data_IF_498213476063
#
_entry.id   IF_498213476063
#
_cell.length_a   1.000
_cell.length_b   1.000
_cell.length_c   1.000
_cell.angle_alpha   90.00
_cell.angle_beta   90.00
_cell.angle_gamma   90.00
#
_symmetry.space_group_name_H-M   'P 1'
#
loop_
_entity.id
_entity.type
_entity.pdbx_description
1 polymer ?
#
# COMPACT_ATOMS: atom_id res chain seq x y z
N UNK A 1 -16.55 -28.30 -4.97
CA UNK A 1 -15.82 -28.21 -5.58
C UNK A 1 -15.68 -27.11 -7.06
N UNK A 2 -16.93 -26.36 -7.48
CA UNK A 2 -16.92 -25.31 -8.59
C UNK A 2 -16.61 -24.21 -7.47
N UNK A 3 -17.36 -23.69 -6.62
CA UNK A 3 -17.15 -22.53 -5.75
C UNK A 3 -15.59 -22.59 -5.18
N UNK A 4 -14.71 -23.58 -4.73
CA UNK A 4 -13.41 -22.97 -4.47
C UNK A 4 -12.66 -22.75 -5.96
N UNK A 5 -12.94 -23.24 -6.87
CA UNK A 5 -12.18 -23.03 -8.32
C UNK A 5 -12.37 -21.72 -8.94
N UNK A 6 -13.58 -20.90 -8.54
CA UNK A 6 -13.80 -19.87 -8.72
C UNK A 6 -13.17 -18.83 -7.57
N UNK A 7 -13.19 -19.30 -6.48
CA UNK A 7 -12.09 -18.13 -5.85
C UNK A 7 -10.48 -17.89 -6.18
N UNK A 8 -10.52 -17.36 -5.85
CA UNK A 8 -8.91 -16.56 -5.84
C UNK A 8 -7.92 -17.75 -4.91
N UNK A 9 -6.80 -18.02 -5.78
CA UNK A 9 -6.24 -18.84 -4.47
C UNK A 9 -5.48 -18.11 -3.58
N UNK A 10 -5.43 -18.20 -2.53
CA UNK A 10 -5.17 -17.26 -1.39
C UNK A 10 -3.60 -17.81 -0.85
N UNK A 11 -2.83 -16.10 -0.82
CA UNK A 11 -1.43 -16.23 -0.63
C UNK A 11 -0.97 -15.90 0.43
N UNK A 12 0.07 -15.73 1.22
CA UNK A 12 0.71 -15.20 2.41
C UNK A 12 1.39 -13.90 1.94
N UNK A 13 1.24 -13.48 0.81
CA UNK A 13 2.11 -12.28 0.39
C UNK A 13 0.86 -11.55 0.07
N UNK A 14 0.69 -10.25 0.90
CA UNK A 14 0.02 -9.53 0.62
C UNK A 14 -0.23 -8.65 -0.45
N UNK A 15 0.88 -8.47 -1.61
CA UNK A 15 1.13 -8.07 -2.76
C UNK A 15 0.97 -8.93 -3.80
N UNK A 16 1.59 -10.31 -3.75
CA UNK A 16 0.78 -11.06 -4.63
C UNK A 16 -0.66 -11.38 -4.19
N UNK A 17 -1.42 -11.59 -2.98
CA UNK A 17 -3.07 -11.60 -2.66
C UNK A 17 -3.35 -10.53 -3.46
N UNK A 18 -2.82 -9.44 -3.77
CA UNK A 18 -3.63 -8.46 -4.09
C UNK A 18 -4.12 -8.76 -5.74
N UNK A 19 -2.63 -8.73 -6.29
CA UNK A 19 -2.40 -8.90 -7.61
C UNK A 19 -3.48 -10.11 -8.36
N UNK A 20 -3.43 -11.35 -7.47
CA UNK A 20 -4.63 -12.90 -7.61
C UNK A 20 -6.03 -12.07 -7.40
N UNK A 21 -6.27 -10.90 -6.68
CA UNK A 21 -7.43 -11.04 -6.65
C UNK A 21 -7.97 -9.80 -7.97
N UNK A 22 -7.52 -9.18 -8.06
CA UNK A 22 -7.23 -8.25 -9.69
C UNK A 22 -7.66 -8.74 -10.97
N UNK A 23 -6.41 -10.03 -10.56
CA UNK A 23 -6.99 -10.89 -11.72
C UNK A 23 -7.72 -12.02 -12.01
N UNK A 24 -8.05 -12.85 -10.94
CA UNK A 24 -9.48 -13.60 -10.40
C UNK A 24 -10.72 -12.87 -10.82
N UNK A 25 -10.91 -11.41 -10.50
CA UNK A 25 -12.08 -10.58 -10.66
C UNK A 25 -12.27 -10.61 -12.27
N UNK A 26 -11.33 -10.21 -12.74
CA UNK A 26 -10.84 -9.44 -14.21
C UNK A 26 -11.74 -10.96 -15.11
N UNK A 27 -10.64 -11.65 -14.47
CA UNK A 27 -10.97 -13.01 -15.22
C UNK A 27 -13.05 -13.58 -15.24
N UNK A 28 -13.23 -13.38 -13.64
CA UNK A 28 -14.77 -13.46 -13.83
C UNK A 28 -15.64 -11.97 -14.50
N UNK A 29 -14.61 -10.98 -15.12
CA UNK A 29 -15.88 -10.06 -15.39
C UNK A 29 -16.21 -10.51 -16.74
N UNK A 30 -14.45 -10.80 -17.73
CA UNK A 30 -14.60 -11.22 -18.51
C UNK A 30 -15.64 -12.36 -19.26
N UNK A 31 -15.39 -13.56 -18.71
CA UNK A 31 -16.45 -14.56 -18.23
C UNK A 31 -18.00 -14.17 -18.17
N UNK A 32 -18.29 -13.95 -17.79
CA UNK A 32 -19.63 -13.09 -17.51
C UNK A 32 -20.18 -12.17 -18.20
N UNK A 33 -18.80 -11.25 -19.24
CA UNK A 33 -19.66 -10.74 -20.78
C UNK A 33 -19.56 -11.68 -21.61
N UNK A 34 -18.94 -12.56 -21.87
CA UNK A 34 -19.45 -13.73 -22.59
C UNK A 34 -20.46 -14.26 -22.45
N UNK A 35 -20.68 -15.12 -21.25
CA UNK A 35 -22.20 -15.62 -21.15
C UNK A 35 -23.07 -14.82 -21.21
N UNK A 36 -23.18 -13.30 -21.20
CA UNK A 36 -24.04 -12.47 -21.62
C UNK A 36 -24.11 -12.29 -23.26
N UNK A 37 -23.36 -12.69 -23.65
CA UNK A 37 -23.20 -12.96 -25.07
C UNK A 37 -24.01 -14.20 -25.84
N UNK A 38 -24.04 -15.34 -24.93
CA UNK A 38 -24.81 -16.50 -25.67
C UNK A 38 -26.33 -16.41 -26.02
N UNK A 39 -27.06 -16.03 -25.33
CA UNK A 39 -28.67 -15.93 -26.09
C UNK A 39 -28.12 -14.70 -27.29
N UNK A 40 -27.62 -13.96 -27.49
CA UNK A 40 -27.51 -13.33 -28.95
C UNK A 40 -27.21 -14.63 -30.23
N UNK A 41 -26.23 -14.96 -29.67
CA UNK A 41 -24.99 -16.11 -30.44
C UNK A 41 -26.27 -17.12 -30.80
N UNK A 42 -27.29 -17.95 -29.66
CA UNK A 42 -27.85 -18.60 -30.31
C UNK A 42 -28.99 -18.40 -30.86
N UNK A 43 -29.75 -16.50 -31.02
CA UNK A 43 -30.96 -16.37 -32.05
C UNK A 43 -30.95 -15.83 -33.04
N UNK A 44 -29.70 -15.18 -32.91
CA UNK A 44 -28.89 -14.53 -34.43
C UNK A 44 -27.94 -15.05 -35.30
N UNK A 45 -28.25 -15.42 -36.43
CA UNK A 45 -27.46 -15.43 -37.42
C UNK A 45 -25.80 -15.41 -37.63
N UNK A 46 -24.86 -16.03 -37.25
CA UNK A 46 -23.88 -14.88 -37.13
C UNK A 46 -22.91 -16.18 -38.20
N UNK A 47 -21.62 -16.34 -38.75
CA UNK A 47 -20.81 -16.49 -39.40
C UNK A 47 -20.16 -17.88 -38.20
N UNK A 48 -19.90 -18.94 -39.05
CA UNK A 48 -19.39 -20.26 -38.08
C UNK A 48 -17.88 -19.46 -37.12
N UNK A 49 -17.53 -18.27 -37.89
CA UNK A 49 -15.48 -18.34 -37.27
C UNK A 49 -16.56 -17.52 -36.16
N UNK A 50 -17.52 -16.71 -35.70
CA UNK A 50 -17.87 -16.30 -34.50
C UNK A 50 -18.33 -16.57 -33.57
N UNK A 51 -18.78 -18.20 -33.19
CA UNK A 51 -18.91 -19.12 -32.58
C UNK A 51 -17.73 -19.91 -32.10
N UNK A 52 -16.65 -19.84 -33.22
CA UNK A 52 -15.64 -20.49 -32.78
C UNK A 52 -14.50 -19.59 -32.20
N UNK A 53 -14.49 -18.36 -32.26
CA UNK A 53 -13.74 -17.14 -31.67
C UNK A 53 -14.15 -17.55 -30.28
N UNK A 54 -15.78 -17.14 -30.12
CA UNK A 54 -16.18 -16.68 -28.48
C UNK A 54 -15.72 -18.98 -28.05
N UNK A 55 -15.82 -19.49 -28.66
CA UNK A 55 -15.77 -20.48 -27.95
C UNK A 55 -14.04 -20.84 -27.50
N UNK A 56 -12.97 -20.51 -27.96
CA UNK A 56 -11.68 -20.44 -28.11
C UNK A 56 -11.37 -19.61 -26.68
N UNK A 57 -12.16 -18.00 -26.81
CA UNK A 57 -11.97 -17.25 -25.94
C UNK A 57 -12.49 -17.78 -24.41
N UNK A 58 -13.39 -18.50 -24.64
CA UNK A 58 -13.67 -19.19 -23.24
C UNK A 58 -12.75 -20.26 -23.32
N UNK A 59 -12.81 -20.92 -23.45
CA UNK A 59 -11.66 -22.20 -23.25
C UNK A 59 -10.30 -21.59 -22.96
N UNK A 60 -9.91 -20.72 -23.64
CA UNK A 60 -9.16 -19.59 -22.97
C UNK A 60 -8.68 -19.51 -21.52
N UNK A 61 -9.85 -18.73 -21.04
CA UNK A 61 -10.37 -17.73 -19.61
C UNK A 61 -10.08 -19.61 -18.57
N UNK A 62 -11.03 -20.19 -19.21
CA UNK A 62 -10.69 -21.30 -18.15
C UNK A 62 -9.37 -21.94 -18.11
N UNK A 63 -8.17 -22.04 -19.10
CA UNK A 63 -6.69 -22.50 -19.01
C UNK A 63 -6.08 -21.04 -18.19
N UNK A 64 -6.55 -20.09 -18.48
CA UNK A 64 -5.90 -18.94 -18.05
C UNK A 64 -6.03 -18.75 -16.17
N UNK A 65 -7.12 -19.21 -16.03
CA UNK A 65 -7.55 -19.69 -14.62
C UNK A 65 -6.76 -20.77 -14.18
N UNK A 66 -6.60 -21.90 -14.58
CA UNK A 66 -6.11 -23.34 -14.42
C UNK A 66 -4.32 -22.84 -13.93
N UNK A 67 -4.11 -21.94 -14.67
CA UNK A 67 -2.61 -21.85 -14.85
C UNK A 67 -2.50 -20.44 -13.99
N UNK A 68 -3.48 -19.72 -13.26
CA UNK A 68 -3.25 -18.77 -12.28
C UNK A 68 -3.25 -19.65 -11.00
N UNK A 69 -4.04 -21.06 -10.72
CA UNK A 69 -3.98 -21.79 -9.87
C UNK A 69 -2.28 -22.67 -9.52
N UNK A 70 -2.18 -22.64 -10.75
CA UNK A 70 -0.27 -23.21 -10.65
C UNK A 70 0.61 -22.52 -10.26
N UNK A 71 0.20 -21.15 -9.59
CA UNK A 71 0.98 -19.97 -9.30
C UNK A 71 1.66 -18.93 -9.97
N UNK A 72 1.50 -19.50 -11.51
CA UNK A 72 2.27 -18.66 -12.88
C UNK A 72 1.12 -17.03 -13.02
N UNK A 73 1.13 -16.14 -11.96
CA UNK A 73 0.00 -15.29 -11.81
C UNK A 73 0.92 -13.97 -12.86
N UNK A 74 1.61 -13.54 -13.23
CA UNK A 74 2.57 -12.52 -14.22
C UNK A 74 1.80 -13.17 -15.70
N UNK A 75 2.18 -14.34 -16.25
CA UNK A 75 2.26 -14.98 -17.10
C UNK A 75 0.27 -14.94 -17.59
N UNK A 76 -0.21 -15.88 -16.77
CA UNK A 76 -1.62 -15.54 -16.72
C UNK A 76 -2.27 -14.34 -16.77
N UNK A 77 -1.66 -13.14 -16.56
CA UNK A 77 -2.41 -11.73 -16.57
C UNK A 77 -1.62 -10.72 -17.77
N UNK A 78 -0.40 -11.60 -18.50
CA UNK A 78 0.21 -10.77 -19.80
C UNK A 78 -0.73 -11.88 -21.02
N UNK A 79 -0.83 -13.32 -20.69
CA UNK A 79 -1.94 -13.95 -21.56
C UNK A 79 -3.25 -13.66 -21.84
N UNK A 80 -3.84 -13.14 -20.72
CA UNK A 80 -5.32 -12.48 -20.76
C UNK A 80 -5.54 -11.40 -21.73
N UNK A 81 -4.34 -10.21 -21.14
CA UNK A 81 -4.77 -9.23 -22.21
C UNK A 81 -4.01 -9.60 -23.41
N UNK A 82 -2.90 -10.10 -23.81
CA UNK A 82 -3.26 -10.72 -25.36
C UNK A 82 -4.47 -11.25 -25.83
N UNK A 83 -4.76 -12.27 -25.56
CA UNK A 83 -6.15 -13.08 -25.66
C UNK A 83 -7.27 -12.09 -26.18
N UNK A 84 -7.10 -11.35 -25.20
CA UNK A 84 -8.57 -9.99 -24.84
C UNK A 84 -7.78 -9.58 -26.70
N UNK A 85 -7.02 -8.87 -27.09
CA UNK A 85 -6.50 -8.22 -27.72
C UNK A 85 -6.76 -8.88 -29.66
N UNK A 86 -6.19 -9.92 -29.38
CA UNK A 86 -6.73 -10.47 -30.47
C UNK A 86 -7.95 -11.39 -30.74
N UNK A 87 -9.09 -11.58 -29.84
CA UNK A 87 -10.47 -11.93 -29.58
C UNK A 87 -11.40 -10.79 -30.33
N UNK A 88 -10.94 -9.52 -29.43
CA UNK A 88 -11.02 -8.28 -30.41
C UNK A 88 -11.05 -8.17 -31.82
N UNK A 89 -9.95 -8.69 -32.47
CA UNK A 89 -9.50 -8.19 -33.48
C UNK A 89 -10.47 -8.98 -34.32
N UNK A 90 -10.44 -10.81 -34.09
CA UNK A 90 -10.71 -12.08 -34.32
C UNK A 90 -12.55 -11.41 -34.84
N UNK A 91 -13.40 -11.42 -33.60
CA UNK A 91 -14.52 -10.41 -33.47
C UNK A 91 -15.33 -9.42 -35.18
N UNK A 92 -14.17 -8.24 -34.29
CA UNK A 92 -14.01 -7.64 -35.98
C UNK A 92 -14.65 -7.94 -37.06
N UNK A 93 -13.07 -8.98 -37.25
CA UNK A 93 -12.91 -9.63 -38.62
C UNK A 93 -14.10 -10.38 -38.88
N UNK A 94 -14.92 -11.28 -38.08
CA UNK A 94 -15.97 -11.74 -38.47
C UNK A 94 -17.07 -11.31 -38.76
N UNK A 95 -17.15 -9.76 -38.04
CA UNK A 95 -18.00 -8.63 -38.72
C UNK A 95 -18.10 -8.49 -40.18
N UNK A 96 -16.70 -7.80 -40.48
CA UNK A 96 -16.37 -7.84 -41.75
C UNK A 96 -16.31 -6.51 -41.89
N UNK A 97 -16.33 -5.15 -40.91
CA UNK A 97 -15.92 -4.20 -41.22
C UNK A 97 -15.04 -3.41 -39.57
N UNK A 98 -15.02 -2.57 -39.87
CA UNK A 98 -13.66 -1.60 -38.73
C UNK A 98 -14.39 -0.52 -38.60
N UNK A 99 -15.73 0.11 -39.19
CA UNK A 99 -16.31 1.20 -38.89
C UNK A 99 -17.30 0.78 -38.01
N UNK A 100 -17.90 -0.49 -37.81
CA UNK A 100 -18.83 -0.85 -36.22
C UNK A 100 -18.32 -0.48 -34.99
N UNK A 101 -19.49 0.54 -34.44
CA UNK A 101 -19.15 0.70 -32.96
C UNK A 101 -18.27 -0.43 -32.02
N UNK A 102 -18.09 -1.62 -32.58
CA UNK A 102 -17.66 -2.70 -31.66
C UNK A 102 -15.70 -2.45 -31.91
N UNK A 103 -15.39 -1.54 -32.78
CA UNK A 103 -13.90 -0.89 -32.21
C UNK A 103 -13.11 -0.33 -30.89
N UNK A 104 -14.23 -0.24 -30.33
CA UNK A 104 -14.08 0.12 -29.07
C UNK A 104 -14.18 -0.95 -27.93
N UNK A 105 -14.39 -2.12 -28.39
CA UNK A 105 -13.57 -3.56 -27.58
C UNK A 105 -12.24 -3.08 -27.60
N UNK A 106 -11.90 -3.00 -28.01
CA UNK A 106 -9.93 -2.47 -27.96
C UNK A 106 -9.44 -1.90 -26.61
N UNK A 107 -10.78 -1.15 -26.13
CA UNK A 107 -10.24 -0.33 -24.75
C UNK A 107 -10.22 -1.33 -23.71
N UNK A 108 -10.96 -2.78 -23.71
CA UNK A 108 -10.51 -3.51 -22.83
C UNK A 108 -9.84 -4.11 -22.91
N UNK A 109 -8.76 -4.91 -23.71
CA UNK A 109 -7.62 -4.90 -23.23
C UNK A 109 -6.43 -3.86 -22.45
N UNK A 110 -6.75 -2.35 -22.92
CA UNK A 110 -5.89 -1.40 -22.34
C UNK A 110 -5.98 -1.49 -21.47
N UNK A 111 -7.77 -1.02 -20.62
CA UNK A 111 -7.76 -1.03 -19.25
C UNK A 111 -7.54 -2.34 -18.68
N UNK A 112 -7.28 -3.46 -19.19
CA UNK A 112 -6.98 -4.83 -18.20
C UNK A 112 -5.33 -4.78 -18.62
N UNK A 113 -4.71 -4.01 -19.22
CA UNK A 113 -2.90 -4.10 -19.11
C UNK A 113 -2.95 -3.07 -18.16
N UNK A 114 -3.53 -1.81 -17.62
CA UNK A 114 -2.43 -0.61 -17.19
C UNK A 114 -3.43 -1.15 -15.84
N UNK A 115 -4.68 -1.69 -15.17
CA UNK A 115 -5.02 -2.48 -13.82
C UNK A 115 -3.94 -3.65 -13.80
N UNK A 116 -3.83 -4.48 -14.39
CA UNK A 116 -3.08 -5.71 -13.63
C UNK A 116 -1.45 -6.03 -14.19
N UNK A 117 -0.68 -5.35 -15.08
CA UNK A 117 0.57 -4.91 -15.28
C UNK A 117 1.05 -3.69 -15.09
N UNK A 118 0.14 -2.95 -15.55
CA UNK A 118 1.31 -1.71 -15.08
C UNK A 118 1.41 -0.92 -16.27
N UNK A 119 1.89 0.67 -16.20
CA UNK A 119 2.00 1.08 -17.15
C UNK A 119 3.20 0.97 -18.80
N UNK A 120 4.04 0.43 -18.06
CA UNK A 120 5.78 -0.21 -19.02
C UNK A 120 4.66 -1.07 -19.83
N UNK A 121 3.92 -1.80 -19.51
CA UNK A 121 3.15 -2.99 -20.84
C UNK A 121 1.94 -2.10 -21.12
N UNK A 122 1.31 -1.16 -21.01
CA UNK A 122 0.40 -0.75 -21.27
C UNK A 122 0.92 -0.05 -22.71
N UNK A 123 2.37 0.39 -22.98
CA UNK A 123 2.80 0.67 -24.13
C UNK A 123 2.72 -0.50 -24.78
N UNK A 124 3.20 -1.48 -24.93
CA UNK A 124 3.56 -2.65 -25.51
C UNK A 124 2.11 -3.08 -25.66
N UNK A 125 1.14 -3.11 -24.85
CA UNK A 125 0.28 -3.29 -25.36
C UNK A 125 -0.93 -2.44 -26.31
N UNK A 126 -0.61 -1.25 -26.39
CA UNK A 126 -1.58 0.02 -27.69
C UNK A 126 -0.48 -0.65 -28.46
N UNK A 127 1.11 -0.58 -28.73
CA UNK A 127 1.41 -0.68 -29.88
C UNK A 127 1.00 -2.33 -30.57
N UNK A 128 1.06 -3.15 -29.79
CA UNK A 128 0.58 -4.20 -29.90
C UNK A 128 -1.31 -4.24 -30.94
N UNK A 129 -2.20 -3.44 -29.83
CA UNK A 129 -3.39 -3.29 -30.79
C UNK A 129 -3.33 -2.05 -32.06
N UNK A 130 -2.30 -1.30 -32.42
CA UNK A 130 -1.58 -0.89 -33.48
C UNK A 130 -1.62 -1.71 -34.58
N UNK A 131 -0.86 -2.26 -34.38
CA UNK A 131 -0.51 -3.19 -35.69
C UNK A 131 -2.06 -4.19 -35.79
N UNK A 132 -2.42 -4.69 -34.94
CA UNK A 132 -3.65 -5.26 -35.32
C UNK A 132 -4.38 -4.33 -35.72
N UNK A 133 -4.89 -3.47 -35.21
CA UNK A 133 -6.14 -2.02 -36.08
C UNK A 133 -5.15 -2.36 -37.48
N UNK A 134 -4.01 -2.14 -37.69
CA UNK A 134 -3.54 -1.75 -39.32
C UNK A 134 -3.41 -2.84 -39.98
N UNK A 135 -3.39 -4.16 -39.19
CA UNK A 135 -3.83 -5.59 -40.07
C UNK A 135 -4.98 -5.20 -40.70
N UNK A 136 -6.04 -5.29 -39.71
CA UNK A 136 -7.52 -5.00 -40.07
C UNK A 136 -7.70 -4.14 -41.19
N UNK A 137 -7.07 -2.84 -41.51
CA UNK A 137 -7.48 -2.28 -42.20
C UNK A 137 -6.70 -2.57 -43.47
N UNK A 138 -5.49 -3.18 -43.38
CA UNK A 138 -5.21 -4.21 -44.67
C UNK A 138 -5.96 -5.33 -45.43
N UNK A 139 -6.77 -5.97 -44.32
CA UNK A 139 -7.45 -7.32 -44.70
C UNK A 139 -8.50 -6.72 -45.23
N UNK A 140 -9.07 -5.56 -44.55
CA UNK A 140 -10.75 -4.73 -45.19
C UNK A 140 -10.30 -4.61 -46.61
N UNK A 141 -9.23 -3.80 -46.81
CA UNK A 141 -8.75 -3.03 -48.38
C UNK A 141 -8.29 -3.92 -49.28
N UNK A 142 -7.94 -5.54 -48.76
CA UNK A 142 -7.87 -6.63 -49.42
C UNK A 142 -8.99 -7.65 -50.01
N UNK A 143 -10.30 -7.36 -49.10
CA UNK A 143 -11.16 -7.75 -49.48
C UNK A 143 -11.09 -9.25 -49.16
N UNK A 144 -10.19 -9.19 -47.73
CA UNK A 144 -9.81 -10.61 -47.29
C UNK A 144 -11.40 -10.89 -46.12
N UNK A 145 -12.23 -9.57 -45.49
CA UNK A 145 -13.02 -9.60 -44.80
C UNK A 145 -14.74 -10.43 -45.16
N UNK A 146 -15.41 -11.08 -44.82
CA UNK A 146 -16.13 -11.25 -44.97
C UNK A 146 -17.02 -9.86 -45.56
N UNK A 147 -18.21 -9.78 -46.68
CA UNK A 147 -19.06 -9.06 -46.62
C UNK A 147 -19.85 -8.19 -45.23
N UNK A 148 -19.53 -7.03 -44.45
CA UNK A 148 -20.14 -6.56 -43.60
C UNK A 148 -21.71 -6.14 -43.46
N UNK A 149 -22.18 -7.15 -42.43
CA UNK A 149 -23.66 -7.03 -42.02
C UNK A 149 -23.68 -6.08 -41.35
N UNK A 150 -24.28 -4.88 -41.87
CA UNK A 150 -24.68 -3.40 -41.48
C UNK A 150 -26.38 -3.23 -40.84
N UNK A 151 -26.50 -4.71 -41.04
CA UNK A 151 -28.22 -4.86 -39.90
C UNK A 151 -28.01 -4.31 -38.75
N UNK A 152 -28.83 -3.62 -37.80
CA UNK A 152 -28.59 -3.04 -36.40
C UNK A 152 -29.70 -3.56 -35.80
N UNK A 153 -29.38 -5.17 -35.31
CA UNK A 153 -30.32 -6.01 -34.20
C UNK A 153 -30.07 -5.75 -32.80
N UNK A 154 -31.08 -6.85 -32.25
CA UNK A 154 -30.60 -7.31 -31.06
C UNK A 154 -29.50 -7.37 -30.48
N UNK A 155 -28.85 -8.08 -31.36
CA UNK A 155 -27.12 -8.50 -31.09
C UNK A 155 -25.97 -7.84 -31.12
N UNK A 156 -26.66 -6.28 -31.83
CA UNK A 156 -25.58 -5.03 -31.83
C UNK A 156 -26.26 -4.56 -29.57
N UNK A 157 -27.06 -4.50 -29.59
CA UNK A 157 -27.14 -3.91 -28.09
C UNK A 157 -27.17 -4.81 -27.20
N UNK A 158 -26.95 -6.15 -27.02
CA UNK A 158 -26.77 -7.08 -26.48
C UNK A 158 -24.90 -6.68 -26.45
N UNK A 159 -24.63 -6.47 -27.47
CA UNK A 159 -22.73 -6.92 -27.45
C UNK A 159 -21.96 -4.91 -27.18
N UNK A 160 -22.77 -4.07 -27.19
CA UNK A 160 -22.90 -2.66 -26.90
C UNK A 160 -22.83 -3.21 -25.38
N UNK A 161 -24.13 -3.48 -24.97
CA UNK A 161 -24.45 -3.74 -23.15
C UNK A 161 -23.08 -4.39 -22.39
N UNK A 162 -23.10 -5.90 -23.34
CA UNK A 162 -22.03 -6.06 -22.21
C UNK A 162 -20.56 -5.68 -22.40
N UNK A 163 -20.25 -4.65 -23.85
CA UNK A 163 -18.99 -3.89 -23.32
C UNK A 163 -18.74 -2.99 -22.25
N UNK A 164 -20.29 -2.10 -22.36
CA UNK A 164 -20.31 -1.04 -21.56
C UNK A 164 -20.44 -1.73 -20.00
N UNK A 165 -20.57 -2.77 -19.93
CA UNK A 165 -20.69 -4.22 -18.67
C UNK A 165 -19.63 -4.30 -18.23
N UNK A 166 -18.28 -4.70 -19.42
CA UNK A 166 -17.06 -5.19 -19.05
C UNK A 166 -15.90 -3.88 -18.75
N UNK A 167 -16.03 -2.83 -19.55
CA UNK A 167 -15.31 -1.75 -19.17
C UNK A 167 -16.22 -0.96 -17.95
N UNK A 168 -17.49 -0.80 -17.02
CA UNK A 168 -17.96 -0.22 -16.29
C UNK A 168 -16.99 -0.85 -15.32
N UNK A 169 -16.98 -2.45 -15.17
CA UNK A 169 -16.63 -3.21 -14.26
C UNK A 169 -15.25 -3.04 -13.86
N UNK A 170 -14.32 -2.86 -15.22
CA UNK A 170 -13.27 -2.46 -15.69
C UNK A 170 -12.31 -1.06 -14.28
N UNK A 171 -13.61 -0.03 -14.64
CA UNK A 171 -13.07 1.42 -14.28
C UNK A 171 -13.25 0.78 -12.92
N UNK A 172 -14.80 0.38 -12.03
CA UNK A 172 -15.08 0.01 -11.13
C UNK A 172 -13.43 -0.54 -9.98
N UNK A 173 -13.32 -1.16 -10.63
CA UNK A 173 -12.15 -2.08 -9.69
C UNK A 173 -10.83 -0.96 -9.69
N UNK A 174 -10.84 -0.41 -10.58
CA UNK A 174 -9.20 0.62 -10.83
C UNK A 174 -10.15 1.96 -9.33
N UNK A 175 -11.29 2.11 -9.45
CA UNK A 175 -11.25 3.05 -8.34
C UNK A 175 -11.53 2.09 -7.22
N UNK A 176 -12.08 1.20 -7.16
CA UNK A 176 -12.10 0.48 -5.29
C UNK A 176 -10.86 0.62 -5.06
N UNK A 177 -9.92 -0.01 -5.88
CA UNK A 177 -8.06 0.40 -5.75
C UNK A 177 -7.74 1.50 -4.94
N UNK A 178 -7.95 2.70 -5.81
CA UNK A 178 -7.77 3.85 -5.30
C UNK A 178 -8.35 4.31 -3.45
N UNK A 179 -9.32 4.12 -3.99
CA UNK A 179 -10.18 4.06 -2.57
C UNK A 179 -9.49 3.13 -1.55
N UNK A 180 -9.11 2.04 -1.72
CA UNK A 180 -8.89 1.08 -0.43
C UNK A 180 -7.19 1.83 -0.19
N UNK A 181 -6.28 2.56 -1.27
CA UNK A 181 -5.03 3.04 -0.71
C UNK A 181 -5.75 4.05 0.05
N UNK A 182 -6.13 5.26 -0.47
CA UNK A 182 -6.59 6.48 0.12
C UNK A 182 -6.57 6.29 1.35
N UNK A 183 -8.04 5.42 1.96
CA UNK A 183 -8.49 4.92 2.89
C UNK A 183 -7.46 4.37 4.22
N UNK A 184 -6.50 3.23 3.64
CA UNK A 184 -5.16 3.00 4.64
C UNK A 184 -4.03 4.27 4.63
N UNK A 185 -3.74 5.14 3.51
CA UNK A 185 -2.74 6.21 3.80
C UNK A 185 -3.48 7.11 4.66
N UNK A 186 -4.85 7.61 4.90
CA UNK A 186 -5.29 8.17 5.55
C UNK A 186 -5.64 7.60 7.19
N UNK A 187 -6.15 6.56 7.08
CA UNK A 187 -5.88 5.75 8.60
C UNK A 187 -4.50 5.85 9.02
N UNK A 188 -3.36 5.62 8.44
CA UNK A 188 -2.34 5.00 8.59
C UNK A 188 -1.90 6.34 9.29
N UNK A 189 -2.21 8.14 8.70
CA UNK A 189 -2.19 9.65 9.14
C UNK A 189 -2.79 9.89 10.47
N UNK A 190 -3.97 9.11 10.30
CA UNK A 190 -4.15 9.30 11.68
C UNK A 190 -3.78 8.92 12.65
N UNK A 191 -3.61 7.41 12.75
CA UNK A 191 -2.58 6.96 13.66
C UNK A 191 -1.55 7.97 14.20
N UNK A 192 -0.63 8.11 13.30
CA UNK A 192 0.62 9.04 13.98
C UNK A 192 0.52 9.34 13.97
N UNK A 193 -0.83 10.83 13.68
CA UNK A 193 -1.12 12.26 14.24
C UNK A 193 -1.41 12.28 15.70
N UNK A 194 -2.12 10.78 15.92
CA UNK A 194 -2.72 10.21 17.15
C UNK A 194 -1.58 10.16 18.31
N UNK A 195 -0.62 9.57 18.23
CA UNK A 195 0.43 9.06 18.24
C UNK A 195 1.71 10.04 18.66
N UNK A 196 1.58 11.19 17.70
CA UNK A 196 2.39 12.38 18.18
C UNK A 196 1.65 13.35 18.88
N UNK A 197 0.52 13.44 18.86
CA UNK A 197 -0.09 14.40 19.67
C UNK A 197 -0.27 13.97 20.92
N UNK A 198 -0.19 12.39 21.84
CA UNK A 198 0.26 11.60 22.84
C UNK A 198 1.38 11.82 23.23
N UNK A 199 2.07 12.10 22.39
CA UNK A 199 3.48 12.28 23.05
C UNK A 199 3.89 13.77 23.33
N UNK A 200 3.13 14.60 22.63
CA UNK A 200 3.30 15.75 22.64
C UNK A 200 2.33 16.14 24.10
N UNK A 201 1.55 15.55 24.24
CA UNK A 201 1.02 15.96 25.57
C UNK A 201 1.48 15.34 26.85
N UNK A 202 1.81 14.32 26.74
CA UNK A 202 2.98 13.53 27.86
C UNK A 202 4.41 14.54 28.30
N UNK A 203 4.90 14.91 27.03
CA UNK A 203 5.88 16.34 27.16
C UNK A 203 5.79 17.14 27.72
N UNK A 204 4.50 17.53 27.67
CA UNK A 204 4.03 19.16 28.09
C UNK A 204 3.72 19.09 29.68
N UNK A 205 3.04 17.91 29.66
CA UNK A 205 2.71 17.36 31.22
C UNK A 205 3.85 17.12 32.18
N UNK A 206 4.64 16.35 31.51
CA UNK A 206 6.16 15.81 32.70
C UNK A 206 7.14 17.40 32.59
N UNK A 207 7.24 18.37 31.72
CA UNK A 207 7.31 19.89 31.88
C UNK A 207 6.83 20.77 32.38
N UNK A 208 5.64 20.37 32.41
CA UNK A 208 4.97 21.37 33.37
C UNK A 208 5.05 20.15 34.84
N UNK A 209 4.98 19.41 35.33
CA UNK A 209 5.52 18.41 36.54
C UNK A 209 6.93 19.06 36.68
N UNK A 210 8.10 18.90 36.26
CA UNK A 210 8.91 19.43 36.35
C UNK A 210 9.39 21.34 36.51
N UNK A 211 8.44 22.25 35.92
CA UNK A 211 8.26 23.17 35.90
C UNK A 211 7.69 23.59 37.64
N UNK A 212 6.76 23.11 38.39
CA UNK A 212 6.41 23.35 39.15
C UNK A 212 6.78 22.89 40.52
N UNK A 213 7.83 21.78 40.73
CA UNK A 213 8.48 21.59 41.58
C UNK A 213 9.88 22.30 41.82
N UNK A 214 9.66 22.74 43.23
CA UNK A 214 10.72 23.50 43.78
C UNK A 214 12.17 23.50 43.93
N UNK A 215 12.37 21.91 43.41
CA UNK A 215 13.63 21.29 44.10
C UNK A 215 14.50 21.30 42.33
N UNK A 216 15.83 21.15 42.38
CA UNK A 216 16.99 20.59 41.75
C UNK A 216 16.64 19.71 41.92
N UNK A 217 16.38 19.42 40.23
CA UNK A 217 16.20 17.82 39.66
C UNK A 217 17.58 17.57 38.88
N UNK A 218 18.52 16.96 38.24
CA UNK A 218 19.40 16.60 37.82
C UNK A 218 19.42 15.18 37.24
N UNK A 219 19.59 14.81 36.07
CA UNK A 219 19.90 13.49 35.01
C UNK A 219 21.42 13.12 34.95
N UNK A 220 21.90 12.09 35.35
CA UNK A 220 23.43 11.89 35.50
C UNK A 220 23.56 10.64 34.85
N UNK A 221 24.57 10.06 34.43
CA UNK A 221 24.82 8.69 33.95
C UNK A 221 25.68 8.50 34.89
N UNK A 222 25.87 6.47 34.70
CA UNK A 222 26.47 5.83 36.15
C UNK A 222 27.90 6.43 36.36
N UNK A 223 28.17 7.38 35.50
CA UNK A 223 29.70 7.12 35.53
C UNK A 223 29.75 8.70 35.78
N UNK A 224 28.85 9.43 36.73
CA UNK A 224 28.45 10.64 37.28
C UNK A 224 28.62 12.05 36.17
N UNK A 225 28.28 11.73 34.68
CA UNK A 225 28.21 12.59 33.70
C UNK A 225 26.82 13.18 33.93
N UNK A 226 26.51 14.61 33.81
CA UNK A 226 25.25 15.46 33.96
C UNK A 226 24.72 15.24 32.28
N UNK A 227 23.61 14.76 32.15
CA UNK A 227 22.68 14.67 31.07
C UNK A 227 21.97 15.81 30.90
N UNK A 228 21.00 16.03 31.78
CA UNK A 228 20.07 16.76 31.92
C UNK A 228 19.57 17.56 33.70
N UNK A 229 19.24 18.94 33.28
CA UNK A 229 19.28 19.80 34.87
C UNK A 229 17.92 20.51 34.53
N UNK A 230 17.15 20.21 35.26
CA UNK A 230 15.80 21.25 36.23
C UNK A 230 15.56 21.95 37.19
N UNK A 231 15.61 23.07 36.98
CA UNK A 231 15.20 23.85 38.42
C UNK A 231 14.23 25.28 37.91
N UNK A 232 13.58 25.31 38.50
CA UNK A 232 12.44 26.31 38.70
C UNK A 232 13.05 27.65 39.27
N UNK A 233 13.91 27.74 39.65
CA UNK A 233 15.19 29.56 40.10
C UNK A 233 16.12 29.08 39.95
N UNK A 234 15.90 29.76 38.47
CA UNK A 234 17.84 30.00 38.18
C UNK A 234 19.14 30.75 39.15
N UNK A 235 18.59 30.89 40.15
CA UNK A 235 19.69 31.48 41.48
C UNK A 235 19.93 30.35 42.45
N UNK A 236 18.82 29.32 42.17
CA UNK A 236 19.20 27.68 42.85
C UNK A 236 20.31 27.29 42.24
N UNK A 237 20.95 27.16 41.36
CA UNK A 237 21.78 26.82 40.10
C UNK A 237 23.14 27.25 40.50
N UNK A 238 24.09 26.44 40.63
CA UNK A 238 25.31 26.76 41.37
C UNK A 238 26.62 27.51 39.86
N UNK A 239 25.61 26.88 38.59
CA UNK A 239 26.44 26.94 37.40
C UNK A 239 25.26 27.24 36.13
N UNK A 240 25.31 27.84 35.20
CA UNK A 240 24.20 28.06 34.37
C UNK A 240 24.19 25.66 33.66
N UNK A 241 22.87 25.83 33.04
CA UNK A 241 22.96 24.87 32.73
C UNK A 241 23.81 24.03 31.70
N UNK A 242 24.13 25.09 30.80
CA UNK A 242 25.24 25.45 29.49
C UNK A 242 27.00 24.93 30.12
N UNK A 243 26.87 25.04 30.86
CA UNK A 243 28.23 25.06 31.58
C UNK A 243 28.17 23.45 32.54
N UNK A 244 27.14 23.03 32.84
CA UNK A 244 27.22 21.44 33.31
C UNK A 244 26.49 20.51 32.38
N UNK A 245 25.99 20.54 31.86
CA UNK A 245 25.86 19.64 30.96
C UNK A 245 26.67 19.20 30.03
N UNK A 246 26.98 17.82 30.28
CA UNK A 246 28.24 16.73 29.55
C UNK A 246 29.48 17.10 30.50
N UNK A 247 29.43 17.79 31.98
CA UNK A 247 30.78 17.68 32.33
C UNK A 247 30.44 16.79 33.63
N UNK A 248 31.35 15.91 33.68
CA UNK A 248 31.51 14.91 35.03
C UNK A 248 31.27 15.77 36.45
N UNK A 249 31.24 15.07 37.64
CA UNK A 249 30.79 15.42 38.68
C UNK A 249 32.65 15.94 39.44
N UNK A 250 33.12 15.41 39.01
CA UNK A 250 35.06 15.71 39.58
C UNK A 250 35.56 17.37 38.85
N UNK A 251 35.02 17.82 38.16
CA UNK A 251 34.99 19.27 37.21
C UNK A 251 34.32 19.96 37.97
N UNK A 252 32.60 19.83 38.18
CA UNK A 252 32.40 20.71 39.05
C UNK A 252 32.38 20.94 40.50
N UNK A 253 32.64 19.91 41.46
CA UNK A 253 32.90 19.59 42.60
C UNK A 253 33.96 19.27 43.45
N UNK A 254 34.97 19.81 44.27
CA UNK A 254 35.97 19.42 45.11
C UNK A 254 35.83 17.84 45.12
N UNK A 255 37.21 17.08 45.36
CA UNK A 255 36.92 16.01 44.92
C UNK A 255 36.75 15.53 46.22
N UNK A 256 36.59 16.12 47.14
CA UNK A 256 35.97 15.19 48.59
C UNK A 256 34.34 14.61 48.41
N UNK A 257 33.84 15.45 47.97
CA UNK A 257 32.36 15.82 47.18
C UNK A 257 31.88 14.93 46.24
N UNK A 258 32.86 15.15 45.05
CA UNK A 258 32.62 14.35 44.07
C UNK A 258 32.64 12.89 44.18
N UNK A 259 33.54 12.09 44.57
CA UNK A 259 33.94 11.02 45.07
C UNK A 259 33.01 10.44 46.25
N UNK A 260 32.66 10.74 47.27
CA UNK A 260 31.11 10.85 48.19
C UNK A 260 30.01 10.85 47.02
N UNK A 261 29.56 11.27 46.14
CA UNK A 261 28.41 10.93 45.57
C UNK A 261 28.75 9.84 44.12
N UNK A 262 29.87 9.91 43.69
CA UNK A 262 29.82 8.26 43.37
C UNK A 262 29.95 7.60 44.20
N UNK A 263 30.09 7.48 45.25
CA UNK A 263 29.57 6.16 45.59
C UNK A 263 28.32 6.24 46.40
N UNK A 264 27.58 7.39 45.96
CA UNK A 264 25.60 7.10 46.42
C UNK A 264 25.64 6.51 45.12
N UNK A 265 26.04 7.25 44.00
CA UNK A 265 25.32 6.58 42.56
C UNK A 265 25.73 4.98 42.35
N UNK A 266 27.07 4.56 42.70
CA UNK A 266 27.30 3.31 42.86
C UNK A 266 26.26 2.43 43.99
N UNK A 267 26.09 2.80 45.01
CA UNK A 267 25.42 2.17 46.20
C UNK A 267 23.70 2.11 45.46
N UNK A 268 23.43 3.29 45.15
CA UNK A 268 21.94 3.09 44.59
C UNK A 268 21.80 2.49 43.25
N UNK A 269 22.56 2.40 42.53
CA UNK A 269 22.56 1.37 41.26
C UNK A 269 22.94 -0.31 40.92
N UNK A 270 23.79 -0.48 42.34
CA UNK A 270 23.51 -1.89 42.74
C UNK A 270 22.84 -2.18 44.01
N UNK A 271 22.00 -1.36 44.48
CA UNK A 271 21.20 -2.14 45.35
C UNK A 271 19.91 -1.90 45.06
N UNK A 272 19.58 -1.07 44.48
CA UNK A 272 18.07 -0.58 43.45
C UNK A 272 17.41 0.27 44.64
N UNK A 273 18.04 0.62 45.60
CA UNK A 273 17.12 0.98 46.34
C UNK A 273 17.36 2.78 46.53
N UNK A 274 16.58 3.77 46.79
CA UNK A 274 16.90 5.23 47.25
C UNK A 274 17.46 4.97 47.97
N UNK A 275 19.11 6.20 47.84
CA UNK A 275 20.01 6.69 48.63
C UNK A 275 19.36 8.79 49.06
N UNK A 276 19.76 8.59 50.23
CA UNK A 276 19.37 10.02 50.61
C UNK A 276 20.83 10.60 51.31
N UNK A 277 21.66 11.28 50.65
CA UNK A 277 22.51 12.26 51.46
C UNK A 277 22.68 13.94 51.56
N UNK A 278 22.95 14.16 52.65
CA UNK A 278 22.77 15.37 53.33
C UNK A 278 24.48 16.10 52.88
N UNK A 279 24.49 17.23 52.29
CA UNK A 279 25.76 17.90 52.33
C UNK A 279 25.46 19.57 52.39
N UNK A 280 26.77 19.95 52.50
CA UNK A 280 26.33 21.56 52.69
C UNK A 280 27.89 22.09 51.85
N UNK A 281 27.25 23.25 50.84
CA UNK A 281 27.76 24.15 50.18
C UNK A 281 28.36 25.30 50.94
N UNK A 282 29.33 25.45 50.53
CA UNK A 282 30.48 26.72 51.59
C UNK A 282 29.57 27.69 51.11
N UNK A 283 28.39 28.73 52.41
CA UNK A 283 28.03 29.48 52.60
C UNK A 283 26.43 29.29 52.33
N UNK A 284 25.48 27.95 51.93
CA UNK A 284 24.40 27.43 51.84
C UNK A 284 23.95 26.67 53.35
N UNK A 285 22.91 26.43 53.82
CA UNK A 285 22.29 25.84 54.75
C UNK A 285 22.52 24.34 54.24
N UNK A 286 22.20 23.40 54.77
CA UNK A 286 21.87 22.01 54.77
C UNK A 286 21.09 21.48 53.48
N UNK A 287 21.57 20.99 51.95
CA UNK A 287 21.06 20.78 50.66
C UNK A 287 21.24 18.67 51.08
N UNK A 288 19.68 18.53 50.40
CA UNK A 288 19.69 17.36 50.72
C UNK A 288 19.69 16.46 49.09
N UNK A 289 20.31 15.68 48.79
CA UNK A 289 20.28 15.05 47.96
C UNK A 289 19.54 13.65 47.43
N UNK A 290 18.88 13.39 46.75
CA UNK A 290 18.12 12.07 46.94
C UNK A 290 18.05 11.42 45.76
N UNK A 291 18.67 10.27 45.20
CA UNK A 291 19.07 9.19 44.17
C UNK A 291 18.59 8.23 44.19
N UNK A 292 17.55 8.03 43.52
CA UNK A 292 16.90 6.94 43.61
C UNK A 292 17.28 5.63 42.82
N UNK A 293 16.89 4.34 43.32
CA UNK A 293 17.62 3.19 43.31
C UNK A 293 17.33 3.00 42.03
N UNK A 294 16.19 2.58 41.02
CA UNK A 294 15.69 2.21 40.40
C UNK A 294 16.19 3.42 38.87
N UNK A 295 17.56 2.83 38.76
CA UNK A 295 18.04 3.67 36.99
C UNK A 295 17.02 3.33 36.08
N UNK A 296 16.71 4.83 35.49
CA UNK A 296 15.68 4.75 34.23
C UNK A 296 16.47 4.33 33.19
N UNK A 297 15.65 2.77 32.95
CA UNK A 297 16.46 2.49 31.38
C UNK A 297 16.27 3.50 30.24
N UNK A 298 16.99 4.08 30.11
CA UNK A 298 16.92 4.80 28.23
C UNK A 298 17.17 4.07 27.57
#
# INVERSE_FOLDING_TARGET
>A
KLKSWISSPISDDIDLSHRVRLLSTSLNAVAIGILLTLPDLILSPYPPSTYIITTILFTAIQGLRWLMHRGRINLSAYLLIVILAFAAAGGLSSVGTIRAPGIVIFAVPILAAELLIGGRATLSIILLISVLIGWLIGAERAGMLPEPDTSVGFGQWAALTTLFGVVGAFVHLATRTIDQALNRASKELAERRRVEAQLRASEERFRSILAAMPDLIFIATPEGQYLDIFSVREKDLSFPPDIVIGRTIYDLFPEEIAQRFQEILDRATSTRKIQTYDYSLAGRDRERCVVPGSGCSI
#
